data_IF_216248070513
#
_entry.id   IF_216248070513
#
_cell.length_a   1.000
_cell.length_b   1.000
_cell.length_c   1.000
_cell.angle_alpha   90.00
_cell.angle_beta   90.00
_cell.angle_gamma   90.00
#
_symmetry.space_group_name_H-M   'P 1'
#
loop_
_entity.id
_entity.type
_entity.pdbx_description
1 polymer ?
#
# COMPACT_ATOMS: atom_id res chain seq x y z
N UNK A 1 9.77 28.90 24.97
CA UNK A 1 10.20 28.32 23.96
C UNK A 1 9.94 26.72 25.31
N UNK A 2 8.93 25.66 24.59
CA UNK A 2 9.00 25.02 25.25
C UNK A 2 9.85 23.56 24.73
N UNK A 3 10.73 23.30 25.93
CA UNK A 3 11.82 21.96 25.51
C UNK A 3 11.02 20.90 25.14
N UNK A 4 10.85 20.70 23.88
CA UNK A 4 10.45 19.28 23.24
C UNK A 4 11.69 18.67 23.06
N UNK A 5 12.00 17.60 24.03
CA UNK A 5 12.64 16.57 24.06
C UNK A 5 12.43 15.69 22.95
N UNK A 6 13.32 15.20 22.45
CA UNK A 6 12.66 14.57 20.43
C UNK A 6 11.84 12.99 21.58
N UNK A 7 10.97 12.55 20.58
CA UNK A 7 10.74 11.42 21.40
C UNK A 7 11.63 10.31 20.80
N UNK A 8 12.45 10.20 19.57
CA UNK A 8 13.37 9.71 19.14
C UNK A 8 14.99 10.36 19.46
N UNK A 9 15.57 9.98 20.87
CA UNK A 9 16.96 10.36 20.55
C UNK A 9 17.66 9.64 19.79
N UNK A 10 19.41 9.90 20.49
CA UNK A 10 20.19 9.08 19.83
C UNK A 10 20.28 8.00 20.25
N UNK A 11 19.85 7.24 20.97
CA UNK A 11 20.29 5.74 21.61
C UNK A 11 18.93 5.37 21.37
N UNK A 12 17.85 5.22 21.27
CA UNK A 12 16.32 5.08 21.14
C UNK A 12 16.50 4.36 19.62
N UNK A 13 17.07 5.83 18.55
CA UNK A 13 17.49 5.32 17.37
C UNK A 13 18.57 4.27 17.20
N UNK A 14 19.25 4.28 17.77
CA UNK A 14 20.37 3.42 17.47
C UNK A 14 19.50 1.80 17.62
N UNK A 15 19.20 1.92 18.86
CA UNK A 15 18.34 0.66 19.07
C UNK A 15 17.16 0.38 18.42
N UNK A 16 16.56 1.04 17.68
CA UNK A 16 15.53 0.97 16.65
C UNK A 16 16.21 0.43 15.40
N UNK A 17 17.46 0.79 15.26
CA UNK A 17 18.74 0.46 13.83
C UNK A 17 19.22 -0.82 13.95
N UNK A 18 18.99 -1.42 15.17
CA UNK A 18 19.28 -3.01 15.49
C UNK A 18 18.52 -4.27 14.67
N UNK A 19 17.38 -3.35 14.59
CA UNK A 19 16.64 -4.38 13.49
C UNK A 19 16.88 -4.35 11.86
N UNK A 20 17.88 -3.39 11.40
CA UNK A 20 18.24 -3.41 10.01
C UNK A 20 18.66 -5.11 10.20
N UNK A 21 18.22 -5.25 8.54
CA UNK A 21 19.15 -7.20 8.38
C UNK A 21 18.11 -7.90 8.40
N UNK A 22 17.02 -7.67 9.87
CA UNK A 22 15.89 -8.76 9.73
C UNK A 22 15.29 -9.13 9.12
N UNK A 23 15.27 -10.70 8.70
CA UNK A 23 14.61 -11.43 8.03
C UNK A 23 13.35 -12.21 8.50
N UNK A 24 12.26 -12.59 7.73
CA UNK A 24 11.35 -13.69 8.16
C UNK A 24 10.67 -14.27 6.99
N UNK A 25 10.73 -15.46 6.62
CA UNK A 25 10.07 -16.03 5.68
C UNK A 25 8.97 -16.97 5.87
N UNK A 26 7.91 -16.45 5.11
CA UNK A 26 6.44 -16.94 5.05
C UNK A 26 6.49 -17.73 4.12
N UNK A 27 6.12 -18.66 3.72
CA UNK A 27 5.25 -20.14 3.26
C UNK A 27 3.82 -19.51 2.46
N UNK A 28 3.25 -19.89 1.36
CA UNK A 28 1.85 -19.39 0.85
C UNK A 28 1.48 -20.31 -0.09
N UNK A 29 0.18 -20.92 -0.32
CA UNK A 29 -0.09 -21.25 -1.62
C UNK A 29 -1.27 -20.36 -2.40
N UNK A 30 -0.83 -20.57 -4.16
CA UNK A 30 -1.51 -19.17 -4.91
C UNK A 30 -3.04 -20.12 -4.98
N UNK A 31 -4.12 -19.36 -4.62
CA UNK A 31 -5.38 -20.38 -4.48
C UNK A 31 -6.22 -19.75 -5.93
N UNK A 32 -7.37 -20.18 -6.23
CA UNK A 32 -8.35 -19.11 -6.93
C UNK A 32 -9.23 -18.02 -6.10
N UNK A 33 -9.49 -18.99 -4.58
CA UNK A 33 -10.64 -17.84 -3.95
C UNK A 33 -10.24 -16.63 -3.83
N UNK A 34 -9.19 -15.90 -3.31
CA UNK A 34 -8.64 -14.86 -3.40
C UNK A 34 -9.00 -13.76 -4.61
N UNK A 35 -8.29 -14.20 -6.08
CA UNK A 35 -8.53 -13.83 -7.16
C UNK A 35 -9.81 -13.68 -7.49
N UNK A 36 -10.79 -14.75 -7.85
CA UNK A 36 -12.09 -14.78 -7.77
C UNK A 36 -12.43 -13.08 -6.80
N UNK A 37 -12.87 -13.32 -6.01
CA UNK A 37 -13.23 -12.20 -4.71
C UNK A 37 -12.51 -11.17 -5.14
N UNK A 38 -11.27 -10.68 -5.30
CA UNK A 38 -10.66 -9.76 -5.89
C UNK A 38 -11.50 -9.12 -6.84
N UNK A 39 -11.29 -10.12 -8.30
CA UNK A 39 -12.10 -9.86 -9.54
C UNK A 39 -13.44 -8.82 -9.06
N UNK A 40 -14.64 -9.56 -8.27
CA UNK A 40 -15.60 -9.65 -8.23
C UNK A 40 -15.90 -7.99 -7.24
N UNK A 41 -14.63 -8.04 -6.13
CA UNK A 41 -14.82 -6.55 -5.71
C UNK A 41 -14.75 -5.40 -6.65
N UNK A 42 -13.92 -5.66 -7.76
CA UNK A 42 -13.24 -4.64 -8.47
C UNK A 42 -13.93 -4.28 -10.07
N UNK A 43 -15.51 -5.47 -9.89
CA UNK A 43 -16.21 -5.27 -11.33
C UNK A 43 -15.66 -5.16 -12.52
N UNK A 44 -14.73 -6.45 -12.03
CA UNK A 44 -14.17 -7.30 -13.33
C UNK A 44 -14.90 -8.48 -13.92
N UNK A 45 -15.18 -8.45 -15.51
CA UNK A 45 -15.46 -9.70 -15.92
C UNK A 45 -14.07 -10.49 -16.66
N UNK A 46 -13.27 -10.86 -15.81
CA UNK A 46 -12.11 -11.69 -15.81
C UNK A 46 -12.60 -12.98 -16.37
N UNK A 47 -11.80 -13.93 -17.03
CA UNK A 47 -12.07 -15.32 -17.04
C UNK A 47 -11.84 -16.32 -16.03
N UNK A 48 -12.79 -17.18 -15.21
CA UNK A 48 -12.19 -17.40 -13.46
C UNK A 48 -10.73 -18.01 -13.59
N UNK A 49 -10.25 -17.93 -12.57
CA UNK A 49 -8.66 -18.09 -12.41
C UNK A 49 -9.04 -20.00 -12.25
N UNK A 50 -7.79 -20.52 -12.94
CA UNK A 50 -7.26 -21.79 -12.94
C UNK A 50 -6.22 -22.45 -12.35
N UNK A 51 -5.82 -23.40 -12.25
CA UNK A 51 -4.23 -24.08 -12.42
C UNK A 51 -3.45 -23.37 -13.70
N UNK A 52 -2.25 -22.48 -13.21
CA UNK A 52 -1.50 -21.96 -14.40
C UNK A 52 -2.44 -20.45 -14.70
N UNK A 53 -3.22 -20.08 -14.09
CA UNK A 53 -3.17 -18.46 -14.11
C UNK A 53 -2.39 -17.60 -13.67
N UNK A 54 -1.71 -16.85 -14.50
CA UNK A 54 -1.01 -15.70 -13.86
C UNK A 54 -1.73 -14.91 -12.81
N UNK A 55 -1.15 -14.61 -11.60
CA UNK A 55 -1.31 -13.83 -10.68
C UNK A 55 -1.27 -12.22 -10.99
N UNK A 56 -2.53 -11.35 -11.17
CA UNK A 56 -2.03 -9.90 -11.85
C UNK A 56 -1.06 -9.13 -10.99
N UNK A 57 -0.67 -8.43 -11.24
CA UNK A 57 0.06 -7.36 -10.41
C UNK A 57 -0.48 -6.95 -9.78
N UNK A 58 0.05 -6.86 -8.23
CA UNK A 58 -0.46 -6.09 -6.99
C UNK A 58 -1.43 -7.44 -6.22
N UNK A 59 -2.43 -8.41 -7.11
CA UNK A 59 -2.99 -9.04 -6.04
C UNK A 59 -2.28 -10.57 -5.70
N UNK A 60 -0.57 -10.20 -5.23
CA UNK A 60 -0.31 -11.16 -4.59
C UNK A 60 -0.18 -10.53 -3.03
N UNK A 61 -0.32 -9.29 -3.29
CA UNK A 61 -1.32 -8.81 -1.30
C UNK A 61 -2.27 -9.51 -0.92
N UNK A 62 -3.17 -10.36 -1.47
CA UNK A 62 -4.19 -11.39 -0.95
C UNK A 62 -3.27 -12.75 -0.77
N UNK A 63 -2.21 -12.64 -0.36
CA UNK A 63 -1.69 -13.65 0.09
C UNK A 63 -0.49 -13.62 1.23
N UNK A 64 -0.01 -14.50 1.97
CA UNK A 64 0.99 -14.06 3.09
C UNK A 64 0.12 -13.32 3.79
N UNK A 65 -0.94 -13.50 4.22
CA UNK A 65 -1.82 -12.71 5.10
C UNK A 65 -1.05 -12.34 6.69
N UNK A 66 -1.18 -11.50 7.22
CA UNK A 66 -0.46 -11.88 8.48
C UNK A 66 -1.76 -12.61 9.32
N UNK A 67 -1.24 -13.32 10.26
CA UNK A 67 -1.44 -14.22 11.31
C UNK A 67 -1.20 -13.96 13.09
N UNK A 68 -1.46 -12.47 12.96
CA UNK A 68 -1.30 -12.35 14.83
C UNK A 68 -2.23 -12.86 15.28
N UNK A 69 -2.37 -13.60 16.18
CA UNK A 69 -3.08 -13.88 17.63
C UNK A 69 -4.36 -12.81 17.65
N UNK A 70 -5.32 -12.63 18.00
CA UNK A 70 -6.21 -11.80 18.34
C UNK A 70 -5.68 -10.93 19.58
N UNK A 71 -5.29 -11.61 20.26
CA UNK A 71 -4.60 -10.66 21.83
C UNK A 71 -3.12 -10.26 21.69
N UNK A 72 -2.66 -10.73 20.28
CA UNK A 72 -1.85 -9.96 19.89
C UNK A 72 -1.76 -8.48 18.83
N UNK A 73 -2.86 -8.41 18.83
CA UNK A 73 -3.90 -7.29 17.68
C UNK A 73 -3.74 -6.15 19.09
N UNK A 74 -3.30 -4.50 18.87
CA UNK A 74 -3.25 -3.47 19.00
C UNK A 74 -4.97 -3.17 18.66
N UNK A 75 -4.77 -1.67 19.96
CA UNK A 75 -6.46 -1.10 19.69
C UNK A 75 -6.82 -0.27 18.58
N UNK A 76 -5.93 -0.22 17.78
CA UNK A 76 -5.68 0.53 15.88
C UNK A 76 -6.12 -0.59 15.21
N UNK A 77 -6.34 -2.33 15.69
CA UNK A 77 -6.57 -2.66 14.64
C UNK A 77 -5.21 -3.72 14.07
N UNK A 78 -3.91 -3.14 14.10
CA UNK A 78 -3.06 -3.72 13.62
C UNK A 78 -1.90 -4.94 14.72
N UNK A 79 -1.57 -5.96 14.38
CA UNK A 79 -0.23 -6.59 15.22
C UNK A 79 0.21 -5.15 16.09
N UNK A 80 0.80 -5.77 17.56
CA UNK A 80 1.45 -4.74 17.88
C UNK A 80 3.06 -5.41 18.31
N UNK A 81 3.35 -3.63 18.27
CA UNK A 81 5.25 -3.88 17.74
C UNK A 81 5.88 -4.26 18.44
N UNK A 82 7.49 -4.44 17.78
CA UNK A 82 8.30 -4.65 18.36
C UNK A 82 8.18 -6.50 17.68
N UNK A 83 7.40 -7.09 17.38
CA UNK A 83 7.57 -8.21 16.17
C UNK A 83 9.11 -7.66 15.19
N UNK A 84 8.50 -8.29 13.80
CA UNK A 84 9.55 -8.14 12.54
C UNK A 84 9.86 -6.66 12.09
N UNK A 85 8.94 -5.68 12.45
CA UNK A 85 9.42 -4.20 12.63
C UNK A 85 9.67 -3.88 13.75
N UNK A 86 10.55 -3.07 13.95
CA UNK A 86 10.81 -1.86 15.43
C UNK A 86 9.69 -1.55 16.14
N UNK A 87 10.00 -1.87 17.21
CA UNK A 87 9.09 -0.93 18.47
C UNK A 87 9.04 0.53 18.48
N UNK A 88 8.61 1.17 17.47
CA UNK A 88 8.93 2.72 17.21
C UNK A 88 7.83 3.62 17.73
N UNK A 89 8.41 4.15 19.10
CA UNK A 89 7.49 5.15 19.74
C UNK A 89 6.47 6.15 18.94
N UNK A 90 6.29 6.39 17.96
CA UNK A 90 5.59 7.08 17.26
C UNK A 90 4.48 6.41 16.68
N UNK A 91 3.02 7.40 17.47
CA UNK A 91 1.68 6.18 17.09
C UNK A 91 1.16 6.03 15.84
N UNK A 92 1.40 6.97 15.18
CA UNK A 92 1.28 6.79 13.46
C UNK A 92 1.60 6.33 12.45
N UNK A 93 1.58 5.11 12.10
CA UNK A 93 2.04 4.54 10.98
C UNK A 93 1.30 4.43 9.65
N UNK A 94 2.04 4.52 8.53
CA UNK A 94 1.60 5.12 7.42
C UNK A 94 2.42 3.89 6.34
N UNK A 95 1.72 3.30 5.17
CA UNK A 95 2.55 3.07 3.97
C UNK A 95 2.26 4.23 3.32
N UNK A 96 3.65 4.70 3.04
CA UNK A 96 4.21 5.98 2.32
C UNK A 96 3.90 5.67 0.79
N UNK A 97 5.22 4.54 0.35
CA UNK A 97 4.70 3.87 -1.12
C UNK A 97 5.70 3.09 -1.27
N UNK A 98 5.77 2.42 -2.29
CA UNK A 98 6.35 1.25 -2.90
C UNK A 98 6.79 0.74 -4.05
N UNK A 99 7.79 0.08 -4.63
CA UNK A 99 8.10 0.10 -5.61
C UNK A 99 8.56 -1.64 -6.45
N UNK A 100 7.71 -1.97 -6.75
CA UNK A 100 7.88 -3.51 -7.37
C UNK A 100 8.42 -3.69 -8.83
N UNK A 101 9.05 -4.60 -8.64
CA UNK A 101 9.90 -5.53 -10.17
C UNK A 101 9.45 -6.92 -10.21
N UNK A 102 8.65 -6.97 -11.45
CA UNK A 102 8.55 -8.72 -11.57
C UNK A 102 9.55 -8.90 -12.55
N UNK A 103 9.64 -10.30 -12.50
CA UNK A 103 10.49 -11.27 -13.95
C UNK A 103 9.20 -11.52 -14.83
N UNK A 104 9.85 -11.13 -15.61
CA UNK A 104 9.48 -11.27 -17.01
C UNK A 104 8.99 -12.97 -17.73
N UNK A 105 10.44 -13.37 -17.07
CA UNK A 105 10.10 -15.17 -17.04
C UNK A 105 9.52 -15.65 -16.04
N UNK A 106 9.36 -15.53 -15.14
CA UNK A 106 8.69 -16.11 -13.62
C UNK A 106 7.65 -15.45 -12.96
N UNK A 107 6.29 -15.83 -13.63
CA UNK A 107 5.25 -15.25 -13.32
C UNK A 107 4.96 -16.33 -12.06
N UNK A 108 4.10 -15.75 -10.70
CA UNK A 108 3.63 -16.13 -9.57
C UNK A 108 1.59 -16.98 -10.30
N UNK A 109 1.72 -18.40 -10.00
CA UNK A 109 0.85 -18.66 -11.03
C UNK A 109 0.13 -19.51 -9.99
N UNK A 110 -1.34 -19.87 -10.14
CA UNK A 110 -2.73 -20.52 -9.50
C UNK A 110 -2.08 -21.74 -9.06
N UNK A 111 -2.19 -22.45 -7.94
CA UNK A 111 -1.60 -23.74 -7.33
C UNK A 111 -0.19 -23.25 -7.33
N UNK A 112 0.59 -23.06 -7.29
CA UNK A 112 2.11 -22.71 -6.85
C UNK A 112 1.85 -22.56 -5.58
N UNK A 113 3.58 -23.69 -4.85
CA UNK A 113 3.95 -23.43 -3.64
C UNK A 113 4.33 -22.40 -3.73
N UNK A 114 4.21 -21.36 -2.32
CA UNK A 114 5.53 -19.77 -2.60
C UNK A 114 5.95 -19.39 -1.58
N UNK A 115 7.16 -18.80 -1.49
CA UNK A 115 7.43 -18.27 -0.33
C UNK A 115 7.96 -16.71 -0.37
N UNK A 116 6.97 -15.92 0.42
CA UNK A 116 7.52 -14.37 0.72
C UNK A 116 8.95 -14.11 1.85
N UNK A 117 10.23 -13.52 1.31
CA UNK A 117 11.20 -13.66 2.33
C UNK A 117 10.96 -12.00 2.79
N UNK A 118 10.73 -11.67 3.62
CA UNK A 118 10.87 -9.86 4.00
C UNK A 118 12.06 -9.54 4.83
N UNK A 119 12.95 -8.52 4.59
CA UNK A 119 14.20 -8.19 4.76
C UNK A 119 14.05 -6.46 5.25
N UNK A 120 14.54 -5.73 6.51
CA UNK A 120 14.31 -4.59 6.98
C UNK A 120 15.70 -4.21 6.63
N UNK A 121 15.73 -3.26 5.11
CA UNK A 121 16.63 -2.36 4.35
C UNK A 121 17.24 -1.43 5.29
N UNK A 122 16.37 -0.78 5.57
CA UNK A 122 16.98 0.86 6.70
C UNK A 122 15.83 1.11 7.73
N UNK A 123 16.55 1.57 8.35
CA UNK A 123 15.59 2.46 9.50
C UNK A 123 16.12 3.88 9.41
N UNK A 124 15.32 4.57 9.23
CA UNK A 124 16.28 6.33 8.97
C UNK A 124 15.16 7.43 9.87
N UNK A 125 15.66 8.24 10.41
CA UNK A 125 14.95 9.29 11.29
C UNK A 125 15.54 10.34 10.56
N UNK A 126 14.25 11.11 10.25
CA UNK A 126 14.11 12.73 9.72
C UNK A 126 13.81 13.52 11.24
N UNK A 127 14.27 14.52 11.51
CA UNK A 127 13.70 15.60 12.09
C UNK A 127 13.53 16.97 11.35
N UNK A 128 12.56 17.58 11.23
CA UNK A 128 11.61 18.46 10.50
C UNK A 128 11.05 19.62 10.83
N UNK A 129 10.61 20.61 10.07
CA UNK A 129 9.49 21.82 10.81
C UNK A 129 8.44 20.69 10.47
N UNK A 130 8.01 19.61 10.23
CA UNK A 130 6.60 18.60 10.10
C UNK A 130 6.77 17.88 11.52
N UNK A 131 8.00 17.71 12.09
CA UNK A 131 7.89 17.12 13.49
C UNK A 131 9.05 15.98 12.87
N UNK A 132 9.03 14.75 13.93
CA UNK A 132 9.97 13.74 14.01
C UNK A 132 9.18 12.88 12.80
N UNK A 133 9.88 12.03 12.11
CA UNK A 133 9.65 11.03 11.25
C UNK A 133 10.59 10.00 11.37
N UNK A 134 10.06 8.82 11.29
CA UNK A 134 10.99 7.26 11.28
C UNK A 134 10.56 6.38 10.10
N UNK A 135 11.60 6.18 8.81
CA UNK A 135 11.25 5.31 7.80
C UNK A 135 11.62 4.10 8.28
N UNK A 136 10.81 3.19 8.16
CA UNK A 136 11.21 1.64 7.97
C UNK A 136 11.54 1.38 6.80
N UNK A 137 12.39 1.06 5.70
CA UNK A 137 12.10 0.10 4.26
C UNK A 137 12.26 -1.70 4.09
N UNK A 138 11.26 -1.68 3.84
CA UNK A 138 11.37 -3.53 4.20
C UNK A 138 11.41 -4.05 2.38
N UNK A 139 12.10 -5.30 1.99
CA UNK A 139 12.21 -5.73 0.81
C UNK A 139 11.41 -7.19 0.82
N UNK A 140 11.04 -6.92 -0.01
CA UNK A 140 9.73 -8.56 0.18
C UNK A 140 10.44 -9.35 -1.17
N UNK A 141 10.94 -9.85 -1.26
CA UNK A 141 11.16 -11.31 -2.44
C UNK A 141 10.17 -12.39 -2.33
N UNK A 142 9.30 -12.39 -3.21
CA UNK A 142 8.15 -13.43 -3.55
C UNK A 142 8.91 -14.78 -4.55
N UNK A 143 8.74 -15.76 -3.91
CA UNK A 143 9.63 -17.09 -5.11
C UNK A 143 8.59 -17.97 -4.82
N UNK A 144 8.90 -18.67 -6.20
CA UNK A 144 8.24 -19.86 -5.99
C UNK A 144 9.27 -21.43 -7.05
N UNK A 145 9.49 -21.93 -7.19
CA UNK A 145 10.04 -23.19 -7.74
C UNK A 145 11.44 -22.83 -8.55
N UNK A 146 10.96 -21.61 -9.64
CA UNK A 146 11.69 -21.38 -10.66
C UNK A 146 12.59 -20.31 -10.32
N UNK A 147 12.11 -19.82 -8.33
CA UNK A 147 13.05 -18.98 -8.26
C UNK A 147 12.14 -17.43 -7.59
N UNK A 148 12.92 -16.41 -7.50
CA UNK A 148 12.48 -15.14 -7.50
C UNK A 148 11.65 -14.65 -9.08
N UNK A 149 9.97 -14.32 -7.98
CA UNK A 149 9.07 -13.90 -9.56
C UNK A 149 8.75 -12.55 -9.27
N UNK A 150 9.23 -11.86 -7.87
CA UNK A 150 9.13 -10.61 -8.03
C UNK A 150 9.68 -10.10 -6.59
N UNK A 151 10.48 -8.80 -6.91
CA UNK A 151 10.61 -8.11 -5.76
C UNK A 151 10.11 -6.56 -5.36
N UNK A 152 9.40 -6.92 -4.18
CA UNK A 152 8.81 -5.00 -3.56
C UNK A 152 9.47 -4.63 -2.43
N UNK A 153 9.82 -2.96 -2.84
CA UNK A 153 10.18 -2.61 -1.51
C UNK A 153 8.61 -1.48 -0.96
N UNK A 154 9.12 -2.20 0.32
CA UNK A 154 7.81 -1.21 1.16
C UNK A 154 8.26 -0.20 1.68
N UNK A 155 8.08 1.21 1.63
CA UNK A 155 8.45 2.42 2.29
C UNK A 155 7.22 2.61 3.34
N UNK A 156 7.32 1.91 4.78
CA UNK A 156 6.93 2.75 5.96
C UNK A 156 7.22 3.73 6.51
N UNK A 157 6.58 4.78 7.21
CA UNK A 157 6.75 5.94 7.64
C UNK A 157 5.67 6.11 9.34
N UNK A 158 6.52 6.53 10.05
CA UNK A 158 6.53 6.63 11.39
C UNK A 158 6.00 8.33 11.61
N UNK A 159 4.89 8.39 12.26
CA UNK A 159 5.00 10.02 12.58
C UNK A 159 3.99 10.02 14.18
N UNK A 160 4.45 11.48 14.57
CA UNK A 160 3.50 11.61 16.10
C UNK A 160 2.20 11.87 15.34
N UNK A 161 1.46 11.82 16.29
CA UNK A 161 -0.28 12.75 15.83
C UNK A 161 -0.37 14.11 15.76
N UNK A 162 -1.11 14.25 14.86
CA UNK A 162 -1.03 15.33 14.50
C UNK A 162 -1.51 16.63 15.88
N UNK A 163 -0.82 18.10 15.85
CA UNK A 163 -1.44 18.60 16.91
C UNK A 163 -2.46 19.51 16.11
N UNK A 164 -3.29 19.46 17.49
CA UNK A 164 -4.42 20.38 17.17
C UNK A 164 -4.20 21.92 17.26
N UNK A 165 -4.51 22.57 15.47
CA UNK A 165 -4.26 23.31 15.21
C UNK A 165 -3.20 23.03 13.48
N UNK A 166 -2.67 21.99 13.94
CA UNK A 166 -1.49 21.62 13.02
C UNK A 166 -2.33 21.85 11.47
N UNK A 167 -1.42 22.81 10.31
CA UNK A 167 -2.25 22.54 9.10
C UNK A 167 -2.15 21.42 8.17
N UNK A 168 -2.57 20.78 7.90
CA UNK A 168 -2.66 19.73 6.98
C UNK A 168 -1.10 20.79 5.56
N UNK A 169 -0.85 19.48 4.88
CA UNK A 169 0.04 19.73 3.65
C UNK A 169 -0.11 20.67 3.07
N UNK A 170 -0.31 21.46 2.09
CA UNK A 170 -0.92 22.58 1.18
C UNK A 170 -1.57 21.26 0.09
N UNK A 171 -2.53 21.35 -0.60
CA UNK A 171 -3.13 20.74 -1.48
C UNK A 171 -2.03 20.29 -3.22
N UNK A 172 -1.95 19.16 -3.90
CA UNK A 172 -1.09 19.82 -4.64
C UNK A 172 -2.12 19.46 -5.96
N UNK A 173 -2.16 19.67 -6.82
CA UNK A 173 -2.41 19.28 -8.45
C UNK A 173 -2.11 18.21 -8.76
N UNK A 174 -2.41 17.45 -9.56
CA UNK A 174 -1.88 16.56 -10.24
C UNK A 174 -0.80 16.78 -11.78
N UNK A 175 0.55 16.73 -11.84
CA UNK A 175 1.46 17.28 -12.32
C UNK A 175 0.65 17.23 -14.06
N UNK A 176 -0.06 15.86 -14.36
CA UNK A 176 -1.13 15.83 -15.87
C UNK A 176 -2.20 16.18 -15.54
N UNK A 177 -2.84 17.10 -14.92
CA UNK A 177 -4.00 17.25 -14.36
C UNK A 177 -4.82 17.93 -15.85
N UNK A 178 -5.98 17.19 -16.17
CA UNK A 178 -6.17 17.52 -17.36
C UNK A 178 -5.77 16.89 -18.30
N UNK A 179 -4.70 16.05 -18.63
CA UNK A 179 -3.82 15.30 -19.58
C UNK A 179 -4.52 13.92 -19.84
N UNK A 180 -5.15 13.81 -18.60
CA UNK A 180 -5.78 12.05 -19.10
C UNK A 180 -6.05 11.68 -19.95
N UNK A 181 -5.54 10.30 -20.46
CA UNK A 181 -6.09 9.37 -21.61
C UNK A 181 -7.16 8.58 -20.80
N UNK A 182 -6.92 8.21 -19.88
CA UNK A 182 -7.86 6.76 -19.12
C UNK A 182 -8.14 7.57 -17.96
N UNK A 183 -9.51 7.18 -17.60
CA UNK A 183 -9.92 8.03 -16.52
C UNK A 183 -10.77 6.66 -15.40
N UNK A 184 -11.41 6.44 -14.56
CA UNK A 184 -12.40 6.23 -13.80
C UNK A 184 -12.78 6.53 -12.47
N UNK A 185 -13.59 6.95 -12.19
CA UNK A 185 -14.65 7.23 -11.04
C UNK A 185 -14.80 5.97 -10.09
N UNK A 186 -14.32 6.11 -8.62
CA UNK A 186 -14.71 5.37 -7.67
C UNK A 186 -15.36 5.93 -6.64
N UNK A 187 -16.33 5.07 -6.06
CA UNK A 187 -17.03 5.18 -5.13
C UNK A 187 -16.43 4.42 -3.80
N UNK A 188 -15.83 5.19 -2.89
CA UNK A 188 -15.01 4.36 -1.25
C UNK A 188 -16.31 4.23 -0.73
N UNK A 189 -17.25 3.01 -0.80
CA UNK A 189 -18.49 2.89 -0.03
C UNK A 189 -18.09 2.11 0.99
N UNK A 190 -18.48 1.86 2.39
CA UNK A 190 -18.40 0.74 3.65
C UNK A 190 -18.10 -0.30 3.09
N UNK A 191 -18.80 -1.21 2.02
CA UNK A 191 -18.66 -1.95 1.46
C UNK A 191 -17.78 -2.64 0.42
N UNK A 192 -16.97 -1.67 -0.35
CA UNK A 192 -15.86 -1.89 -1.22
C UNK A 192 -14.94 -2.11 0.24
N UNK A 193 -14.54 -1.35 1.20
CA UNK A 193 -13.51 -0.81 1.96
C UNK A 193 -13.64 -2.24 2.79
N UNK A 194 -14.77 -2.38 3.60
CA UNK A 194 -14.65 -3.89 4.17
C UNK A 194 -14.29 -5.49 3.26
N UNK A 195 -14.77 -4.98 2.34
CA UNK A 195 -14.05 -6.35 1.06
C UNK A 195 -12.75 -6.42 0.78
N UNK A 196 -11.99 -5.13 0.85
CA UNK A 196 -10.99 -5.17 0.51
C UNK A 196 -9.82 -5.52 2.00
N UNK A 197 -10.24 -4.87 3.29
CA UNK A 197 -9.85 -5.44 4.37
C UNK A 197 -10.01 -6.20 4.30
N UNK A 198 -11.38 -7.32 4.30
CA UNK A 198 -11.30 -8.69 4.58
C UNK A 198 -10.48 -9.26 3.35
N UNK A 199 -10.40 -9.25 2.32
CA UNK A 199 -8.85 -9.78 1.34
C UNK A 199 -7.70 -9.99 1.84
N UNK A 200 -7.60 -8.66 2.14
CA UNK A 200 -5.83 -8.49 2.42
C UNK A 200 -5.94 -9.02 4.04
N UNK A 201 -6.69 -9.34 4.76
CA UNK A 201 -7.07 -9.61 6.16
C UNK A 201 -6.40 -8.30 7.23
N UNK A 202 -6.70 -6.93 6.68
CA UNK A 202 -6.40 -6.20 7.24
C UNK A 202 -7.42 -5.31 8.42
N UNK A 203 -6.55 -5.88 9.60
CA UNK A 203 -8.12 -5.42 10.60
C UNK A 203 -7.31 -3.65 11.04
N UNK A 204 -7.15 -2.96 10.62
CA UNK A 204 -6.59 -1.43 10.56
C UNK A 204 -7.92 -0.75 10.89
N UNK A 205 -8.64 -0.54 11.77
CA UNK A 205 -9.81 0.19 11.87
C UNK A 205 -10.07 1.59 11.38
N UNK A 206 -8.96 2.02 11.21
CA UNK A 206 -9.20 3.54 10.27
C UNK A 206 -9.83 3.14 8.76
N UNK A 207 -9.97 1.97 8.21
CA UNK A 207 -11.14 1.12 7.14
C UNK A 207 -12.15 0.90 7.05
N UNK A 208 -12.66 0.78 8.52
CA UNK A 208 -14.17 0.17 8.81
C UNK A 208 -14.55 0.52 9.98
N UNK A 209 -14.08 1.19 10.61
CA UNK A 209 -14.84 2.12 12.09
C UNK A 209 -15.11 3.11 12.31
N UNK A 210 -15.49 3.43 11.79
CA UNK A 210 -16.07 4.73 11.57
C UNK A 210 -16.00 5.59 12.96
N UNK A 211 -16.24 4.99 13.90
CA UNK A 211 -16.59 5.71 15.17
C UNK A 211 -15.22 5.66 16.05
N UNK A 212 -14.06 4.82 15.52
CA UNK A 212 -12.39 5.56 15.68
C UNK A 212 -11.98 6.24 14.76
N UNK A 213 -12.31 5.94 13.91
CA UNK A 213 -11.24 6.73 12.95
C UNK A 213 -11.67 8.58 13.20
N UNK A 214 -13.04 8.76 13.31
CA UNK A 214 -13.61 9.99 13.98
C UNK A 214 -13.13 10.49 15.10
N UNK A 215 -13.59 10.12 15.96
CA UNK A 215 -13.30 9.99 17.30
C UNK A 215 -11.56 9.54 18.48
N UNK A 216 -11.12 8.79 18.02
CA UNK A 216 -9.70 9.03 18.28
C UNK A 216 -8.66 9.30 17.18
N UNK A 217 -8.98 8.97 15.96
CA UNK A 217 -8.16 9.29 15.02
C UNK A 217 -7.89 10.73 14.79
N UNK A 218 -9.27 11.32 14.71
CA UNK A 218 -9.36 12.72 14.03
C UNK A 218 -9.65 13.24 13.01
N UNK A 219 -9.80 11.75 12.23
CA UNK A 219 -10.16 12.08 10.66
C UNK A 219 -11.74 12.14 10.13
N UNK A 220 -12.04 13.00 9.05
CA UNK A 220 -13.50 13.23 8.70
C UNK A 220 -14.30 11.98 8.30
N UNK A 221 -13.33 10.79 7.90
CA UNK A 221 -14.68 9.85 7.52
C UNK A 221 -13.33 8.73 7.21
N UNK A 222 -14.12 7.63 7.12
CA UNK A 222 -13.11 6.17 6.36
C UNK A 222 -11.91 6.57 6.09
N UNK A 223 -10.70 5.95 5.89
CA UNK A 223 -9.56 5.83 5.10
C UNK A 223 -9.56 5.01 3.76
N UNK A 224 -9.47 5.49 2.72
CA UNK A 224 -9.27 4.54 1.75
C UNK A 224 -8.25 3.88 1.50
N UNK A 225 -7.82 2.77 1.78
CA UNK A 225 -6.56 1.80 1.53
C UNK A 225 -5.86 2.58 0.75
N UNK A 226 -4.41 2.87 0.80
CA UNK A 226 -3.43 3.20 0.45
C UNK A 226 -3.26 1.95 -1.17
N UNK A 227 -3.18 0.66 -0.37
CA UNK A 227 -3.10 -0.40 -1.52
C UNK A 227 -4.22 -0.62 -2.61
N UNK A 228 -5.42 -0.58 -2.05
CA UNK A 228 -6.82 -0.47 -3.20
C UNK A 228 -6.51 0.78 -3.88
N UNK A 229 -6.12 2.16 -3.58
CA UNK A 229 -6.04 2.65 -4.56
C UNK A 229 -4.95 2.21 -5.70
N UNK A 230 -3.36 1.72 -4.82
CA UNK A 230 -2.26 1.55 -5.95
C UNK A 230 -3.06 0.45 -7.03
N UNK A 231 -3.53 -0.82 -6.46
CA UNK A 231 -4.16 -1.80 -7.17
C UNK A 231 -5.10 -1.33 -7.92
N UNK A 232 -6.41 -0.13 -8.24
CA UNK A 232 -7.66 0.50 -9.03
C UNK A 232 -6.24 1.38 -9.74
N UNK A 233 -5.03 1.94 -9.54
CA UNK A 233 -4.24 2.31 -10.63
C UNK A 233 -3.97 1.90 -11.80
N UNK A 234 -3.21 0.49 -10.96
CA UNK A 234 -2.82 -0.92 -11.78
C UNK A 234 -4.10 -1.67 -12.80
N UNK A 235 -5.66 -1.48 -12.26
CA UNK A 235 -6.82 -2.07 -12.73
C UNK A 235 -7.05 -1.05 -13.95
N UNK A 236 -7.06 -0.07 -14.02
CA UNK A 236 -7.11 0.93 -15.07
C UNK A 236 -6.05 0.73 -15.82
N UNK A 237 -4.89 0.66 -15.58
CA UNK A 237 -3.95 -0.52 -16.83
C UNK A 237 -4.31 -1.23 -17.25
N UNK A 238 -4.54 -2.00 -16.81
CA UNK A 238 -5.44 -3.57 -17.21
C UNK A 238 -6.53 -3.63 -17.90
N UNK A 239 -7.55 -2.58 -18.02
CA UNK A 239 -8.48 -2.31 -18.36
C UNK A 239 -8.03 -0.83 -19.79
N UNK A 240 -6.95 -0.46 -19.70
CA UNK A 240 -7.04 0.18 -21.02
C UNK A 240 -5.73 0.01 -22.05
N UNK A 241 -5.28 -1.40 -21.72
CA UNK A 241 -4.19 -2.23 -22.47
C UNK A 241 -4.38 -3.45 -22.11
N UNK A 242 -5.47 -3.97 -22.56
CA UNK A 242 -5.54 -5.26 -22.43
C UNK A 242 -4.39 -6.65 -22.46
N UNK A 243 -4.15 -7.19 -21.71
CA UNK A 243 -2.77 -8.42 -21.87
C UNK A 243 -1.26 -7.80 -21.96
N UNK A 244 -1.57 -6.20 -21.48
CA UNK A 244 -0.26 -5.51 -20.31
C UNK A 244 0.46 -6.42 -19.31
N UNK A 245 1.78 -6.70 -19.98
CA UNK A 245 2.18 -7.27 -18.80
C UNK A 245 3.40 -6.00 -18.22
N UNK A 246 3.35 -5.64 -16.77
CA UNK A 246 4.34 -4.69 -15.85
C UNK A 246 5.45 -5.69 -15.74
N UNK A 247 6.20 -4.62 -15.96
CA UNK A 247 7.90 -4.99 -15.70
C UNK A 247 8.34 -4.09 -14.62
N UNK A 248 7.94 -2.93 -14.26
CA UNK A 248 8.16 -2.58 -12.94
C UNK A 248 6.65 -1.56 -12.38
N UNK A 249 6.32 -1.44 -11.27
CA UNK A 249 5.51 -0.33 -10.52
C UNK A 249 5.78 0.43 -9.66
N UNK A 250 5.71 1.56 -9.68
CA UNK A 250 5.73 2.60 -8.08
C UNK A 250 5.21 3.38 -8.30
N UNK A 251 5.11 3.40 -6.75
CA UNK A 251 3.65 4.82 -6.50
C UNK A 251 4.01 5.32 -4.86
N UNK A 252 3.67 6.53 -4.72
CA UNK A 252 3.45 7.30 -2.85
C UNK A 252 2.34 7.69 -3.03
N UNK A 253 1.79 7.35 -1.64
CA UNK A 253 0.71 8.10 -1.08
C UNK A 253 1.18 9.58 -1.06
N UNK A 254 0.08 10.54 -1.22
CA UNK A 254 0.54 12.35 -0.64
C UNK A 254 -0.48 12.61 -0.02
N UNK A 255 -1.25 12.20 0.16
CA UNK A 255 -2.87 12.47 1.18
C UNK A 255 -3.56 11.61 0.78
N UNK A 256 -4.21 11.14 2.32
CA UNK A 256 -5.27 10.58 2.49
C UNK A 256 -6.33 10.93 1.40
N UNK A 257 -7.49 9.72 1.18
CA UNK A 257 -8.45 9.55 0.59
C UNK A 257 -9.24 9.22 1.42
N UNK A 258 -10.75 9.84 1.56
CA UNK A 258 -11.63 9.86 2.86
C UNK A 258 -13.02 8.84 1.40
N UNK A 259 -13.60 7.72 2.42
CA UNK A 259 -14.97 7.70 1.67
C UNK A 259 -16.13 8.58 1.99
N UNK A 260 -15.94 9.94 2.12
CA UNK A 260 -16.89 10.96 1.84
C UNK A 260 -17.60 11.36 0.57
N UNK A 261 -16.77 10.90 -0.20
CA UNK A 261 -16.79 11.81 -1.76
C UNK A 261 -16.21 10.81 -2.49
N UNK A 262 -17.15 10.54 -3.81
CA UNK A 262 -16.18 9.79 -4.54
C UNK A 262 -14.64 10.45 -5.27
N UNK A 263 -14.01 9.41 -5.65
CA UNK A 263 -12.16 9.91 -6.14
C UNK A 263 -12.10 8.92 -7.00
N UNK A 264 -11.23 9.84 -8.09
CA UNK A 264 -10.57 8.92 -9.66
C UNK A 264 -9.08 9.07 -9.80
N UNK A 265 -9.20 8.05 -10.35
CA UNK A 265 -7.49 7.55 -11.28
C UNK A 265 -7.73 7.53 -12.51
N UNK A 266 -6.50 8.03 -12.80
CA UNK A 266 -6.16 8.65 -14.28
C UNK A 266 -5.00 7.69 -14.71
N UNK A 267 -4.74 8.01 -15.86
CA UNK A 267 -3.73 7.30 -16.67
C UNK A 267 -3.45 8.09 -17.74
N UNK A 268 -1.47 8.16 -18.34
CA UNK A 268 -1.73 8.99 -19.77
C UNK A 268 -0.06 7.87 -19.85
N UNK A 269 -0.19 7.17 -20.73
CA UNK A 269 1.06 6.80 -21.64
C UNK A 269 2.06 7.54 -22.15
N UNK A 270 3.39 6.96 -22.04
CA UNK A 270 4.43 8.05 -22.84
C UNK A 270 4.31 7.42 -24.59
N UNK A 271 4.99 8.89 -25.32
CA UNK A 271 4.78 8.28 -26.43
C UNK A 271 4.93 7.11 -27.12
N UNK A 272 5.26 6.30 -26.82
CA UNK A 272 6.67 5.13 -26.81
C UNK A 272 5.38 4.06 -26.50
N UNK A 273 4.71 4.42 -25.81
CA UNK A 273 3.52 3.48 -25.09
C UNK A 273 3.68 2.53 -23.83
N UNK A 274 5.68 2.75 -23.78
CA UNK A 274 6.20 2.05 -22.55
C UNK A 274 6.24 2.40 -21.23
N UNK A 275 5.71 3.59 -21.03
CA UNK A 275 5.74 4.40 -19.57
C UNK A 275 4.53 4.71 -19.21
N UNK A 276 3.59 4.47 -17.99
CA UNK A 276 2.56 4.92 -17.96
C UNK A 276 2.81 6.07 -16.54
N UNK A 277 1.80 7.00 -16.99
CA UNK A 277 2.22 8.24 -15.83
C UNK A 277 0.54 7.94 -15.11
N UNK A 278 0.47 7.38 -13.66
CA UNK A 278 -0.67 7.31 -13.12
C UNK A 278 -0.85 8.12 -12.08
N UNK A 279 -2.14 8.48 -11.57
CA UNK A 279 -2.31 9.14 -10.13
C UNK A 279 -4.11 9.00 -9.71
N UNK A 280 -3.97 9.74 -8.71
CA UNK A 280 -5.40 9.19 -7.97
C UNK A 280 -5.57 10.91 -7.45
N UNK A 281 -7.06 11.22 -7.37
CA UNK A 281 -7.15 12.45 -7.27
C UNK A 281 -8.58 12.15 -6.38
N UNK A 282 -8.83 13.60 -5.53
CA UNK A 282 -9.85 13.46 -4.43
C UNK A 282 -11.10 14.63 -5.48
N UNK A 283 -12.15 14.37 -5.03
CA UNK A 283 -13.38 15.12 -5.07
C UNK A 283 -13.21 16.41 -5.85
N UNK A 284 -11.86 17.12 -5.49
CA UNK A 284 -11.59 18.74 -5.92
C UNK A 284 -10.62 18.67 -6.44
N UNK A 285 -10.62 17.49 -6.93
CA UNK A 285 -9.64 17.51 -8.33
C UNK A 285 -8.00 17.61 -7.42
N UNK A 286 -7.44 17.12 -5.93
CA UNK A 286 -6.11 17.40 -5.47
C UNK A 286 -5.32 15.59 -5.22
N UNK A 287 -3.99 15.91 -5.44
CA UNK A 287 -3.36 14.44 -6.02
C UNK A 287 -3.25 14.05 -4.32
N UNK A 288 -3.83 12.42 -4.12
CA UNK A 288 -3.87 11.75 -3.31
C UNK A 288 -2.80 10.32 -3.59
N UNK A 289 -2.55 10.27 -4.65
CA UNK A 289 -1.20 9.20 -4.92
C UNK A 289 -1.01 9.65 -6.22
N UNK A 290 0.53 9.60 -6.64
CA UNK A 290 1.15 9.49 -7.93
C UNK A 290 1.63 8.10 -8.64
N UNK A 291 1.95 7.51 -9.09
CA UNK A 291 2.27 5.98 -9.73
C UNK A 291 2.99 6.59 -11.35
N UNK A 292 3.99 5.50 -11.36
CA UNK A 292 4.68 4.98 -12.54
C UNK A 292 4.37 3.75 -12.93
N UNK A 293 3.90 3.21 -14.08
CA UNK A 293 4.01 1.94 -14.52
C UNK A 293 4.88 1.90 -15.47
N UNK A 294 5.86 0.42 -16.17
CA UNK A 294 6.76 0.18 -16.72
C UNK A 294 6.02 -1.13 -17.52
N UNK A 295 5.60 -1.04 -19.07
CA UNK A 295 5.29 -2.34 -19.33
C UNK A 295 6.44 -3.33 -20.14
N UNK A 296 6.38 -4.46 -19.95
CA UNK A 296 8.14 -5.48 -20.21
C UNK A 296 7.61 -5.15 -21.55
#
# INVERSE_FOLDING_TARGET
MSDFSPLIDAAALAHLQTWQGKSETTPDSITTAPLRALSATLDRDDAPPAPGSVVPPLWHWLYFLPHARQSEIGPDGHPRRGGFLPPVPLPRRMWAGGRLRWDSGNALQVGQEVERTSTIQSVKHKAGRSGELLFVQVEHQFRNARGVALTEEHDIVYRPLAQPGEAAPAPQKPPLAGQAAWSRTIVPDDVLLFRYSALTFNGHRIHYDRQYVTQVEGYPGLIVHGPLIATLLVDLVRRSVPGAQLASFAFKAVRPTFDLHAFSVHGTPSADGKTIELWAQDHEGWLTMQATATLA
#
